data_IF_349055126854
#
_entry.id   IF_349055126854
#
_cell.length_a   1.000
_cell.length_b   1.000
_cell.length_c   1.000
_cell.angle_alpha   90.00
_cell.angle_beta   90.00
_cell.angle_gamma   90.00
#
_symmetry.space_group_name_H-M   'P 1'
#
loop_
_entity.id
_entity.type
_entity.pdbx_description
1 polymer ?
#
# COMPACT_ATOMS: atom_id res chain seq x y z
N UNK A 1 -1.57 -7.12 14.06
CA UNK A 1 -0.15 -7.15 12.89
C UNK A 1 -0.90 -5.27 12.31
N UNK A 2 0.57 -4.70 11.56
CA UNK A 2 0.67 -3.35 12.26
C UNK A 2 1.18 -2.86 10.82
N UNK A 3 0.01 -2.50 10.16
CA UNK A 3 -0.12 -1.47 8.68
C UNK A 3 0.54 -0.07 9.02
N UNK A 4 1.37 0.17 7.90
CA UNK A 4 2.30 1.95 8.04
C UNK A 4 2.39 2.42 7.09
N UNK A 5 2.00 3.23 6.26
CA UNK A 5 2.23 4.20 5.04
C UNK A 5 3.25 5.08 5.32
N UNK A 6 4.25 5.05 5.16
CA UNK A 6 5.49 5.65 5.30
C UNK A 6 5.77 6.33 3.79
N UNK A 7 6.25 8.03 3.99
CA UNK A 7 6.36 8.94 2.92
C UNK A 7 7.68 8.84 3.34
N UNK A 8 8.56 8.30 1.85
CA UNK A 8 10.32 8.93 1.76
C UNK A 8 10.19 10.38 1.01
N UNK A 9 11.14 10.78 1.65
CA UNK A 9 11.32 12.16 1.18
C UNK A 9 12.74 11.94 0.38
N UNK A 10 12.53 12.32 -0.83
CA UNK A 10 12.22 14.02 -1.41
C UNK A 10 10.74 13.82 -1.95
N UNK A 11 10.10 12.50 -2.25
CA UNK A 11 9.29 12.45 -3.18
C UNK A 11 7.86 12.11 -2.38
N UNK A 12 7.20 13.04 -2.03
CA UNK A 12 5.62 13.74 -1.06
C UNK A 12 4.58 12.96 -1.95
N UNK A 13 4.54 12.76 -2.98
CA UNK A 13 3.62 12.19 -3.44
C UNK A 13 3.65 10.44 -3.45
N UNK A 14 4.41 10.10 -3.02
CA UNK A 14 5.18 8.87 -3.03
C UNK A 14 4.67 7.49 -1.38
N UNK A 15 3.96 6.96 -1.40
CA UNK A 15 4.39 6.10 0.62
C UNK A 15 4.38 4.81 -0.06
N UNK A 16 5.50 4.55 1.08
CA UNK A 16 5.55 2.97 1.28
C UNK A 16 4.76 2.33 2.15
N UNK A 17 4.14 1.29 1.28
CA UNK A 17 3.19 0.13 2.38
C UNK A 17 4.19 -0.79 3.17
N UNK A 18 4.25 -0.58 4.35
CA UNK A 18 4.60 -1.51 5.35
C UNK A 18 4.07 -2.61 6.34
N UNK A 19 4.02 -3.64 6.17
CA UNK A 19 3.46 -4.62 7.11
C UNK A 19 4.48 -5.13 8.33
N UNK A 20 4.17 -4.71 9.47
CA UNK A 20 5.17 -5.42 10.38
C UNK A 20 7.03 -4.78 10.17
N UNK A 21 6.77 -3.60 9.75
CA UNK A 21 7.72 -3.23 9.33
C UNK A 21 9.06 -3.33 8.74
N UNK A 22 7.91 -4.47 7.85
CA UNK A 22 8.60 -4.40 6.00
C UNK A 22 8.26 -4.11 5.10
N UNK A 23 8.71 -3.50 4.14
CA UNK A 23 8.33 -3.01 2.97
C UNK A 23 7.24 -3.69 2.04
N UNK A 24 6.36 -4.23 2.02
CA UNK A 24 5.16 -4.81 1.01
C UNK A 24 4.65 -4.24 -0.42
N UNK A 25 4.59 -2.87 -0.30
CA UNK A 25 3.73 -2.37 -1.12
C UNK A 25 4.15 -0.89 -1.33
N UNK A 26 3.72 0.01 -2.69
CA UNK A 26 3.58 1.53 -2.09
C UNK A 26 1.89 1.90 -3.09
N UNK A 27 1.70 3.08 -2.95
CA UNK A 27 0.49 3.92 -2.90
C UNK A 27 1.36 5.09 -3.47
N UNK A 28 1.31 5.89 -4.56
CA UNK A 28 1.60 6.59 -5.67
C UNK A 28 0.53 7.90 -6.19
N UNK A 29 0.69 9.15 -6.25
CA UNK A 29 0.35 9.94 -7.45
C UNK A 29 0.63 9.57 -8.62
N UNK A 30 -0.77 9.40 -9.78
CA UNK A 30 -0.68 9.26 -11.11
C UNK A 30 -1.89 9.60 -11.88
N UNK A 31 -1.20 10.85 -12.50
CA UNK A 31 -2.19 12.00 -12.68
C UNK A 31 -2.72 12.64 -12.16
N UNK A 32 -4.27 12.93 -12.36
CA UNK A 32 -5.19 13.47 -10.92
C UNK A 32 -5.92 12.14 -10.09
N UNK A 33 -5.30 11.12 -10.29
CA UNK A 33 -5.40 10.29 -8.93
C UNK A 33 -3.97 9.41 -8.61
N UNK A 34 -4.36 8.18 -8.01
CA UNK A 34 -3.24 7.30 -7.34
C UNK A 34 -3.36 6.13 -7.86
N UNK A 35 -2.25 5.38 -8.04
CA UNK A 35 -2.24 4.28 -8.17
C UNK A 35 -1.54 3.14 -6.42
N UNK A 36 -2.15 2.09 -5.95
CA UNK A 36 -1.70 1.35 -5.21
C UNK A 36 -1.32 -0.01 -6.33
N UNK A 37 0.00 -0.47 -5.20
CA UNK A 37 0.24 -1.93 -5.60
C UNK A 37 0.95 -2.76 -4.42
N UNK A 38 0.07 -3.55 -3.68
CA UNK A 38 0.40 -4.31 -2.79
C UNK A 38 0.40 -5.77 -2.94
N UNK A 39 -0.62 -6.24 -3.32
CA UNK A 39 -0.87 -7.66 -4.46
C UNK A 39 -0.76 -7.38 -5.87
N UNK A 40 -1.99 -6.41 -6.22
CA UNK A 40 -2.15 -6.25 -7.49
C UNK A 40 -2.32 -4.44 -7.54
N UNK A 41 -1.54 -3.92 -9.05
CA UNK A 41 -2.16 -2.63 -9.38
C UNK A 41 -3.50 -2.26 -9.49
N UNK A 42 -3.96 -1.55 -8.76
CA UNK A 42 -5.17 -0.66 -8.61
C UNK A 42 -4.92 0.79 -9.05
N UNK A 43 -5.71 1.30 -9.73
CA UNK A 43 -6.42 3.05 -9.82
C UNK A 43 -7.13 3.04 -8.72
N UNK A 44 -6.94 4.38 -8.04
CA UNK A 44 -7.83 4.77 -7.18
C UNK A 44 -7.86 6.83 -7.39
N UNK A 45 -9.30 7.67 -6.95
CA UNK A 45 -9.56 8.66 -7.73
C UNK A 45 -9.19 9.51 -6.39
N UNK A 46 -8.70 8.97 -5.37
CA UNK A 46 -8.12 9.74 -3.71
C UNK A 46 -6.75 9.01 -3.38
N UNK A 47 -6.41 9.93 -2.20
CA UNK A 47 -5.08 9.17 -1.96
C UNK A 47 -5.93 8.33 -0.42
N UNK A 48 -7.29 8.31 0.09
CA UNK A 48 -7.97 7.70 1.30
C UNK A 48 -8.24 6.85 0.12
N UNK A 49 -8.82 6.48 -0.90
CA UNK A 49 -9.36 5.37 -1.37
C UNK A 49 -8.40 4.52 -2.11
N UNK A 50 -6.96 5.03 -2.52
CA UNK A 50 -5.74 4.32 -2.66
C UNK A 50 -5.20 3.55 -0.91
N UNK A 51 -4.96 4.30 0.07
CA UNK A 51 -5.12 3.75 1.26
C UNK A 51 -5.51 2.64 1.84
N UNK A 52 -7.02 2.86 1.62
CA UNK A 52 -8.37 2.19 1.84
C UNK A 52 -8.00 0.58 1.13
N UNK A 53 -7.80 0.94 -0.10
CA UNK A 53 -7.33 -0.56 -1.07
C UNK A 53 -6.22 -1.72 -1.10
N UNK A 54 -5.15 -0.55 -0.33
CA UNK A 54 -3.99 -1.15 0.28
C UNK A 54 -4.08 -1.63 1.25
N UNK A 55 -5.46 -1.28 2.17
CA UNK A 55 -5.42 -2.19 3.75
C UNK A 55 -6.34 -3.30 2.97
N UNK A 56 -7.08 -3.58 1.94
CA UNK A 56 -7.95 -4.46 1.68
C UNK A 56 -7.24 -5.32 1.32
N UNK A 57 -5.70 -5.24 0.29
CA UNK A 57 -5.07 -6.38 -0.22
C UNK A 57 -3.74 -6.54 0.78
N UNK A 58 -3.86 -6.14 1.64
CA UNK A 58 -3.05 -6.25 3.07
C UNK A 58 -3.81 -7.61 3.36
N UNK A 59 -5.10 -7.04 3.72
CA UNK A 59 -5.79 -8.14 4.55
C UNK A 59 -5.97 -9.46 3.68
N UNK A 60 -6.46 -9.37 2.46
CA UNK A 60 -7.03 -10.59 1.43
C UNK A 60 -5.17 -11.58 1.75
N UNK A 61 -3.68 -10.91 1.76
CA UNK A 61 -2.86 -11.46 1.97
C UNK A 61 -2.02 -11.88 2.96
N UNK A 62 -2.88 -11.43 4.30
CA UNK A 62 -2.58 -12.37 5.54
C UNK A 62 -2.77 -14.13 5.45
N UNK A 63 -3.49 -14.59 5.55
CA UNK A 63 -3.27 -15.65 5.16
C UNK A 63 -2.56 -16.42 4.65
N UNK A 64 -1.66 -15.96 3.65
CA UNK A 64 -0.89 -16.54 2.35
C UNK A 64 0.74 -15.89 3.64
N UNK A 65 0.49 -15.05 3.72
CA UNK A 65 2.35 -14.58 4.15
C UNK A 65 1.97 -14.52 5.54
N UNK A 66 1.02 -15.82 6.66
CA UNK A 66 1.12 -16.47 7.77
C UNK A 66 1.48 -17.68 7.84
N UNK A 67 1.24 -18.69 6.38
CA UNK A 67 2.00 -19.67 6.18
C UNK A 67 3.34 -19.92 5.54
N UNK A 68 4.02 -18.33 5.58
CA UNK A 68 5.19 -18.20 5.29
C UNK A 68 6.10 -18.23 6.45
N UNK A 69 6.05 -17.75 7.72
CA UNK A 69 6.38 -17.58 8.60
C UNK A 69 6.60 -19.21 9.53
#
# INVERSE_FOLDING_TARGET
MKIEFVQPRPRIEDWRVKLNGRTVGGVWRCGDGYLVSVAVKQSAPTQEAAFKAARKQLRDLIPILGQVA
#
